data_IF_773234043298
#
_entry.id   IF_773234043298
#
_cell.length_a   1.000
_cell.length_b   1.000
_cell.length_c   1.000
_cell.angle_alpha   90.00
_cell.angle_beta   90.00
_cell.angle_gamma   90.00
#
_symmetry.space_group_name_H-M   'P 1'
#
loop_
_entity.id
_entity.type
_entity.pdbx_description
1 polymer ?
#
# COMPACT_ATOMS: atom_id res chain seq x y z
N UNK A 1 1.20 -78.43 -11.89
CA UNK A 1 1.66 -76.45 -11.88
C UNK A 1 1.55 -76.19 -10.90
N UNK A 2 2.40 -74.92 -10.59
CA UNK A 2 2.69 -73.69 -9.42
C UNK A 2 3.98 -73.28 -9.79
N UNK A 3 3.36 -71.86 -10.65
CA UNK A 3 4.02 -71.33 -10.64
C UNK A 3 4.19 -69.88 -10.04
N UNK A 4 4.94 -69.97 -8.94
CA UNK A 4 5.05 -68.72 -7.33
C UNK A 4 5.33 -67.33 -8.35
N UNK A 5 5.28 -65.95 -8.72
CA UNK A 5 5.62 -65.00 -9.42
C UNK A 5 6.04 -64.12 -7.80
N UNK A 6 7.05 -63.89 -7.89
CA UNK A 6 7.98 -63.25 -6.67
C UNK A 6 7.99 -61.72 -7.20
N UNK A 7 7.23 -61.38 -6.27
CA UNK A 7 7.49 -59.46 -6.57
C UNK A 7 8.10 -58.83 -5.77
N UNK A 8 9.26 -58.65 -6.05
CA UNK A 8 10.26 -57.97 -5.09
C UNK A 8 10.54 -56.49 -5.64
N UNK A 9 9.83 -56.45 -4.24
CA UNK A 9 9.42 -54.38 -4.55
C UNK A 9 10.35 -54.12 -4.01
N UNK A 10 11.46 -53.76 -3.79
CA UNK A 10 12.72 -53.45 -3.17
C UNK A 10 12.87 -52.08 -3.15
N UNK A 11 12.19 -51.47 -1.82
CA UNK A 11 11.96 -50.12 -1.40
C UNK A 11 13.16 -49.44 -1.76
N UNK A 12 13.42 -48.30 -1.93
CA UNK A 12 14.61 -47.29 -2.36
C UNK A 12 14.31 -46.41 -1.28
N UNK A 13 15.38 -46.96 -0.26
CA UNK A 13 15.40 -45.76 0.48
C UNK A 13 16.65 -44.33 0.56
N UNK A 14 16.17 -43.28 0.86
CA UNK A 14 16.71 -42.07 0.44
C UNK A 14 18.45 -42.37 1.65
N UNK A 15 19.53 -41.58 0.98
CA UNK A 15 20.72 -41.71 1.59
C UNK A 15 21.12 -40.64 2.46
N UNK A 16 21.49 -40.58 3.54
CA UNK A 16 21.57 -39.38 4.37
C UNK A 16 22.34 -38.16 3.57
N UNK A 17 23.41 -38.33 2.92
CA UNK A 17 24.18 -37.43 1.89
C UNK A 17 22.73 -36.87 1.30
N UNK A 18 21.83 -37.74 0.18
CA UNK A 18 20.95 -37.21 -0.52
C UNK A 18 20.38 -36.08 0.51
N UNK A 19 19.79 -36.48 1.97
CA UNK A 19 18.86 -35.78 2.31
C UNK A 19 19.53 -34.28 3.14
N UNK A 20 20.81 -34.43 3.32
CA UNK A 20 21.80 -33.10 3.67
C UNK A 20 22.01 -32.18 2.48
N UNK A 21 22.18 -32.67 1.47
CA UNK A 21 22.60 -31.74 0.17
C UNK A 21 21.66 -30.58 -0.03
N UNK A 22 19.85 -31.70 0.19
CA UNK A 22 18.73 -31.16 -0.16
C UNK A 22 18.57 -29.70 1.06
N UNK A 23 18.61 -30.40 2.21
CA UNK A 23 18.04 -29.08 3.28
C UNK A 23 18.97 -27.91 2.86
N UNK A 24 20.67 -27.88 2.98
CA UNK A 24 21.71 -27.16 2.22
C UNK A 24 21.34 -26.22 1.54
N UNK A 25 20.56 -27.02 0.15
CA UNK A 25 20.30 -26.23 -0.77
C UNK A 25 19.02 -25.34 -0.64
N UNK A 26 18.04 -25.73 0.38
CA UNK A 26 16.86 -24.94 0.56
C UNK A 26 17.36 -23.86 1.29
N UNK A 27 17.96 -24.47 2.28
CA UNK A 27 18.44 -23.32 3.83
C UNK A 27 19.07 -22.26 2.56
N UNK A 28 20.10 -22.47 1.80
CA UNK A 28 20.63 -21.38 0.63
C UNK A 28 20.01 -20.28 -0.12
N UNK A 29 18.61 -20.97 -0.57
CA UNK A 29 17.54 -20.35 -1.56
C UNK A 29 16.50 -19.62 -0.61
N UNK A 30 16.55 -20.53 0.90
CA UNK A 30 15.55 -19.59 1.47
C UNK A 30 15.89 -17.50 2.45
N UNK A 31 17.35 -17.84 2.31
CA UNK A 31 18.15 -16.60 2.66
C UNK A 31 18.13 -15.78 1.77
N UNK A 32 18.20 -16.19 0.72
CA UNK A 32 18.00 -14.89 -0.64
C UNK A 32 16.44 -14.40 -0.70
N UNK A 33 15.87 -15.31 -0.60
CA UNK A 33 14.06 -15.44 -1.04
C UNK A 33 13.51 -14.00 0.09
N UNK A 34 13.98 -15.03 1.75
CA UNK A 34 13.94 -13.58 2.59
C UNK A 34 13.96 -12.14 2.65
N UNK A 35 15.48 -11.69 1.78
CA UNK A 35 16.01 -10.17 1.30
C UNK A 35 15.17 -9.77 0.42
N UNK A 36 14.54 -10.81 -0.34
CA UNK A 36 14.12 -10.01 -1.90
C UNK A 36 12.77 -9.79 -1.32
N UNK A 37 12.25 -10.77 -0.06
CA UNK A 37 10.64 -10.55 0.18
C UNK A 37 10.42 -8.87 0.95
N UNK A 38 11.52 -8.36 1.44
CA UNK A 38 11.60 -7.31 2.38
C UNK A 38 11.52 -6.30 1.15
N UNK A 39 12.30 -5.56 0.43
CA UNK A 39 12.25 -5.08 -0.42
C UNK A 39 11.11 -5.20 -1.58
N UNK A 40 10.81 -6.23 -1.44
CA UNK A 40 9.17 -6.68 -2.63
C UNK A 40 8.16 -5.54 -1.63
N UNK A 41 7.95 -5.92 -0.41
CA UNK A 41 7.46 -5.63 0.31
C UNK A 41 7.03 -4.06 0.66
N UNK A 42 8.18 -3.48 0.43
CA UNK A 42 8.47 -2.09 0.86
C UNK A 42 7.81 -1.23 -0.91
N UNK A 43 8.33 -2.06 -1.97
CA UNK A 43 7.97 -1.56 -3.28
C UNK A 43 6.17 -1.79 -2.87
N UNK A 44 5.65 -2.38 -2.66
CA UNK A 44 4.30 -2.76 -2.52
C UNK A 44 3.68 -1.82 -1.87
N UNK A 45 4.11 -1.12 -0.08
CA UNK A 45 3.54 -0.41 -0.11
C UNK A 45 3.56 1.20 -0.76
N UNK A 46 5.02 1.40 -1.14
CA UNK A 46 5.14 2.74 -1.70
C UNK A 46 3.86 3.24 -2.73
N UNK A 47 3.67 1.94 -3.65
CA UNK A 47 3.16 2.02 -4.80
C UNK A 47 1.09 2.01 -4.51
N UNK A 48 1.18 1.50 -3.03
CA UNK A 48 -0.23 1.60 -2.71
C UNK A 48 -0.24 2.86 -2.18
N UNK A 49 0.53 3.71 -1.52
CA UNK A 49 0.78 5.04 -0.85
C UNK A 49 0.74 6.12 -2.08
N UNK A 50 1.14 5.90 -3.12
CA UNK A 50 0.57 6.74 -4.66
C UNK A 50 -0.48 6.19 -5.33
N UNK A 51 -0.84 5.21 -5.29
CA UNK A 51 -2.13 5.43 -5.80
C UNK A 51 -3.40 5.50 -4.40
N UNK A 52 -3.07 5.85 -3.35
CA UNK A 52 -4.05 6.10 -2.25
C UNK A 52 -3.84 7.51 -2.85
N UNK A 53 -3.10 8.38 -2.70
CA UNK A 53 -2.82 9.63 -2.73
C UNK A 53 -3.51 10.35 -3.88
N UNK A 54 -3.40 9.64 -5.37
CA UNK A 54 -3.83 9.99 -6.55
C UNK A 54 -5.43 9.44 -6.40
N UNK A 55 -6.17 8.94 -6.03
CA UNK A 55 -7.62 8.52 -5.62
C UNK A 55 -8.01 9.87 -4.60
N UNK A 56 -7.28 10.36 -3.79
CA UNK A 56 -7.76 11.45 -2.98
C UNK A 56 -8.04 12.66 -3.59
N UNK A 57 -6.22 12.89 -4.66
CA UNK A 57 -6.36 14.10 -5.43
C UNK A 57 -8.15 13.90 -6.38
N UNK A 58 -7.83 12.50 -7.15
CA UNK A 58 -9.01 12.91 -7.98
C UNK A 58 -10.29 13.05 -7.38
N UNK A 59 -10.75 12.89 -5.76
CA UNK A 59 -12.00 12.61 -5.16
C UNK A 59 -12.24 14.38 -5.26
N UNK A 60 -10.66 15.04 -4.80
CA UNK A 60 -10.51 16.02 -4.48
C UNK A 60 -10.97 17.49 -5.64
N UNK A 61 -10.92 16.91 -6.47
CA UNK A 61 -10.67 17.94 -7.94
C UNK A 61 -11.99 17.32 -8.33
N UNK A 62 -12.89 16.56 -8.10
CA UNK A 62 -14.60 16.39 -8.15
C UNK A 62 -15.50 16.96 -7.22
N UNK A 63 -14.92 17.38 -5.75
CA UNK A 63 -15.21 17.91 -5.28
C UNK A 63 -15.23 19.69 -5.30
N UNK A 64 -14.25 19.85 -5.62
CA UNK A 64 -13.44 21.27 -6.03
C UNK A 64 -15.14 21.62 -7.59
N UNK A 65 -14.70 20.88 -8.44
CA UNK A 65 -16.05 20.54 -9.60
C UNK A 65 -17.57 21.45 -9.25
N UNK A 66 -17.92 21.43 -7.86
CA UNK A 66 -19.25 21.02 -7.13
C UNK A 66 -18.97 22.21 -6.69
N UNK A 67 -18.19 22.43 -5.49
CA UNK A 67 -18.75 23.31 -4.57
C UNK A 67 -16.85 25.03 -4.95
N UNK A 68 -16.66 24.83 -6.30
CA UNK A 68 -15.66 26.07 -6.24
C UNK A 68 -14.77 26.16 -5.25
N UNK A 69 -14.45 25.11 -4.54
CA UNK A 69 -12.94 25.20 -3.24
C UNK A 69 -12.97 23.73 -3.03
N UNK A 70 -11.75 23.70 -2.40
CA UNK A 70 -11.67 22.62 -1.65
C UNK A 70 -11.88 22.52 -0.20
N UNK A 71 -11.93 21.43 0.12
CA UNK A 71 -12.65 21.14 1.84
C UNK A 71 -11.36 21.94 2.67
N UNK A 72 -12.38 22.62 3.78
CA UNK A 72 -11.53 23.63 4.59
C UNK A 72 -10.86 22.92 5.81
N UNK A 73 -11.37 21.50 6.15
CA UNK A 73 -11.02 20.37 7.44
C UNK A 73 -9.23 20.01 7.15
N UNK A 74 -8.17 20.35 7.61
CA UNK A 74 -7.15 19.81 7.71
C UNK A 74 -6.89 18.68 8.77
N UNK A 75 -6.25 17.80 8.46
CA UNK A 75 -5.81 16.35 9.33
C UNK A 75 -5.43 15.61 8.79
N UNK A 76 -5.05 13.93 9.77
CA UNK A 76 -4.89 12.60 8.91
C UNK A 76 -6.12 12.25 8.50
N UNK A 77 -5.77 11.79 7.57
CA UNK A 77 -6.68 11.00 6.54
C UNK A 77 -6.94 9.46 6.97
N UNK A 78 -8.53 9.21 6.51
CA UNK A 78 -8.72 8.27 7.18
C UNK A 78 -8.68 8.04 8.59
N UNK A 79 -9.09 6.36 8.87
CA UNK A 79 -9.47 5.59 10.47
C UNK A 79 -9.42 7.28 11.78
N UNK A 80 -10.99 7.56 11.54
CA UNK A 80 -10.88 8.52 13.04
C UNK A 80 -12.06 9.92 12.35
N UNK A 81 -10.78 10.91 11.98
CA UNK A 81 -12.11 11.98 11.86
C UNK A 81 -11.67 12.39 10.47
N UNK A 82 -11.11 11.85 9.43
CA UNK A 82 -11.70 12.19 8.07
C UNK A 82 -11.63 10.80 6.83
N UNK A 83 -12.46 10.12 7.46
CA UNK A 83 -13.15 8.73 6.85
C UNK A 83 -13.67 8.51 5.59
N UNK A 84 -14.20 9.94 5.27
CA UNK A 84 -14.84 9.57 3.55
C UNK A 84 -14.74 11.39 3.09
N UNK A 85 -15.21 11.61 2.16
CA UNK A 85 -15.13 13.05 1.40
C UNK A 85 -16.66 12.79 0.76
N UNK A 86 -17.49 14.16 1.06
CA UNK A 86 -18.94 14.17 0.59
C UNK A 86 -19.35 15.79 0.15
N UNK A 87 -20.44 16.17 0.07
CA UNK A 87 -20.53 17.60 -0.55
C UNK A 87 -20.34 18.85 0.86
N UNK A 88 -20.44 18.26 2.00
CA UNK A 88 -19.77 19.39 3.13
C UNK A 88 -17.89 19.41 3.20
N UNK A 89 -17.33 18.29 2.91
CA UNK A 89 -15.92 18.12 2.78
C UNK A 89 -15.54 16.89 3.02
N UNK A 90 -14.28 16.64 4.33
CA UNK A 90 -14.30 15.52 4.67
C UNK A 90 -14.96 15.31 6.21
N UNK A 91 -15.75 14.20 6.29
CA UNK A 91 -16.25 13.19 7.33
C UNK A 91 -15.89 12.35 8.37
N UNK A 92 -16.29 12.20 9.70
CA UNK A 92 -15.76 10.69 10.18
C UNK A 92 -16.78 10.30 10.08
N UNK A 93 -18.35 10.37 9.89
CA UNK A 93 -19.69 9.72 9.15
C UNK A 93 -20.45 10.66 8.17
N UNK A 94 -21.52 9.81 8.05
CA UNK A 94 -22.22 10.28 6.93
C UNK A 94 -22.08 10.40 5.64
N UNK A 95 -21.44 9.22 4.88
CA UNK A 95 -20.58 9.34 3.92
C UNK A 95 -21.99 9.00 2.50
N UNK A 96 -23.08 9.09 3.09
CA UNK A 96 -24.19 9.31 1.71
C UNK A 96 -23.79 10.21 1.01
N UNK A 97 -23.81 9.68 -0.52
CA UNK A 97 -23.38 10.50 -1.61
C UNK A 97 -22.15 10.66 -2.02
N UNK A 98 -20.85 9.98 -1.55
CA UNK A 98 -19.32 10.82 -1.02
C UNK A 98 -18.64 10.49 -2.55
N UNK A 99 -17.93 11.45 -2.50
CA UNK A 99 -16.55 11.79 -3.78
C UNK A 99 -15.95 10.84 -3.42
N UNK A 100 -15.55 10.44 -1.95
CA UNK A 100 -14.76 8.96 -1.89
C UNK A 100 -15.52 8.41 -0.21
N UNK A 101 -15.84 7.59 -0.42
CA UNK A 101 -16.76 6.56 0.47
C UNK A 101 -15.58 6.16 1.63
N UNK A 102 -14.35 5.49 0.82
CA UNK A 102 -13.25 5.26 2.19
C UNK A 102 -12.38 6.30 1.85
N UNK A 103 -11.50 7.34 2.71
CA UNK A 103 -10.15 7.48 2.70
C UNK A 103 -9.33 6.80 3.15
N UNK A 104 -7.92 6.39 2.48
CA UNK A 104 -7.29 5.90 2.53
C UNK A 104 -6.41 6.06 3.80
N UNK A 105 -5.84 5.13 4.74
CA UNK A 105 -4.75 5.85 5.71
C UNK A 105 -3.50 4.89 5.05
N UNK A 106 -2.23 5.33 5.61
CA UNK A 106 -0.68 4.56 5.17
C UNK A 106 -1.06 2.89 5.90
N UNK A 107 -0.27 1.72 4.76
CA UNK A 107 0.14 0.82 4.71
C UNK A 107 0.10 0.43 6.70
N UNK A 108 1.40 1.24 6.80
CA UNK A 108 1.98 1.07 8.41
C UNK A 108 1.35 2.12 9.00
N UNK A 109 0.78 1.32 10.30
CA UNK A 109 0.15 1.88 11.12
C UNK A 109 0.56 3.35 12.07
N UNK A 110 2.44 3.34 11.72
CA UNK A 110 2.77 4.64 12.31
C UNK A 110 2.65 5.71 11.59
N UNK A 111 2.74 5.45 9.97
CA UNK A 111 2.40 6.54 9.60
C UNK A 111 0.59 6.82 9.28
N UNK A 112 0.94 8.36 8.56
CA UNK A 112 -0.22 8.58 8.36
C UNK A 112 -0.18 9.70 7.06
N UNK A 113 -1.61 10.05 5.97
CA UNK A 113 -1.00 10.50 5.42
C UNK A 113 -2.30 12.09 5.47
N UNK A 114 -1.48 13.52 5.48
CA UNK A 114 -1.98 14.52 5.94
C UNK A 114 -2.51 15.53 5.35
N UNK A 115 -3.94 15.48 5.26
CA UNK A 115 -4.49 16.97 4.37
C UNK A 115 -4.25 18.52 5.20
N UNK A 116 -3.77 19.29 4.61
CA UNK A 116 -4.27 20.38 4.61
C UNK A 116 -4.77 21.69 3.86
N UNK A 117 -5.31 22.64 4.26
CA UNK A 117 -5.92 23.88 3.34
C UNK A 117 -5.94 24.83 3.99
N UNK A 118 -5.61 26.21 3.47
CA UNK A 118 -5.35 27.39 3.99
C UNK A 118 -6.64 28.20 3.87
N UNK A 119 -7.51 28.79 4.61
CA UNK A 119 -8.41 29.73 4.48
C UNK A 119 -9.97 29.33 4.70
N UNK A 120 -11.38 30.05 4.57
CA UNK A 120 -12.39 29.61 4.20
C UNK A 120 -12.71 29.14 3.00
N UNK A 121 -12.80 29.53 1.75
CA UNK A 121 -12.67 28.84 0.44
C UNK A 121 -11.18 28.35 -0.37
N UNK A 122 -10.74 27.21 0.46
CA UNK A 122 -8.82 27.38 -0.37
C UNK A 122 -9.41 26.94 -1.75
N UNK A 123 -8.53 27.47 -2.25
CA UNK A 123 -7.73 26.68 -4.17
C UNK A 123 -7.44 25.87 -3.91
N UNK A 124 -6.21 25.54 -2.98
CA UNK A 124 -5.31 24.59 -3.14
C UNK A 124 -5.40 23.93 -2.03
N UNK A 125 -4.80 22.64 -1.84
CA UNK A 125 -4.78 22.07 -0.84
C UNK A 125 -3.34 21.05 -0.96
N UNK A 126 -3.10 20.67 0.54
CA UNK A 126 -1.42 19.81 0.32
C UNK A 126 -1.68 18.59 0.79
N UNK A 127 -1.54 17.63 0.29
CA UNK A 127 -1.40 16.01 1.26
C UNK A 127 -0.34 15.46 1.35
N UNK A 128 0.18 15.34 2.77
CA UNK A 128 1.54 14.79 2.44
C UNK A 128 1.52 13.31 2.84
N UNK A 129 2.51 12.49 2.77
CA UNK A 129 2.91 11.45 2.84
C UNK A 129 4.46 10.99 3.13
N UNK A 130 4.85 9.63 3.48
CA UNK A 130 5.87 8.94 3.34
C UNK A 130 6.12 7.95 2.04
N UNK A 131 7.41 8.17 1.55
CA UNK A 131 7.82 6.98 0.53
C UNK A 131 9.12 6.29 1.74
N UNK A 132 9.00 4.97 1.48
CA UNK A 132 10.01 4.53 2.43
C UNK A 132 11.69 4.27 1.55
N UNK A 133 11.33 3.79 0.11
CA UNK A 133 12.27 4.01 -1.23
C UNK A 133 12.00 4.93 -2.01
N UNK A 134 12.72 4.83 -3.29
CA UNK A 134 12.53 5.32 -4.72
C UNK A 134 11.23 4.90 -5.23
N UNK A 135 10.27 6.18 -5.93
CA UNK A 135 9.31 5.60 -6.91
C UNK A 135 9.01 6.60 -7.74
N UNK A 136 8.72 6.11 -8.82
CA UNK A 136 8.26 7.05 -9.92
C UNK A 136 8.66 8.16 -10.27
N UNK A 137 9.42 8.39 -10.09
CA UNK A 137 10.74 9.38 -10.35
C UNK A 137 10.49 10.29 -8.70
N UNK A 138 9.96 9.54 -7.84
CA UNK A 138 10.16 10.11 -6.57
C UNK A 138 11.26 9.82 -5.49
N UNK A 139 11.98 10.76 -4.65
CA UNK A 139 13.10 10.27 -3.68
C UNK A 139 12.33 9.37 -2.13
N UNK A 140 13.08 8.23 -1.93
CA UNK A 140 12.16 8.23 -0.53
C UNK A 140 12.28 9.28 0.44
N UNK A 141 11.49 9.56 0.98
CA UNK A 141 11.26 10.33 2.23
C UNK A 141 9.85 10.90 2.35
N UNK A 142 9.68 12.37 2.66
CA UNK A 142 8.36 13.27 2.24
C UNK A 142 7.93 13.42 1.25
N UNK A 143 6.46 13.36 0.67
CA UNK A 143 6.23 13.66 -0.45
C UNK A 143 5.27 14.71 -0.28
N UNK A 144 4.29 15.53 -1.39
CA UNK A 144 3.28 16.00 -0.80
C UNK A 144 2.91 16.16 -2.23
N UNK A 145 1.44 16.45 -2.63
CA UNK A 145 0.46 16.03 -3.17
C UNK A 145 0.00 17.52 -3.44
N UNK A 146 -0.09 18.41 -4.57
CA UNK A 146 -1.08 19.54 -4.43
C UNK A 146 -1.92 19.29 -6.08
N UNK A 147 -2.88 20.22 -5.91
CA UNK A 147 -3.68 20.10 -7.43
C UNK A 147 -2.56 20.05 -8.85
N UNK A 148 -1.77 20.87 -8.45
CA UNK A 148 -0.32 20.95 -9.44
C UNK A 148 0.32 19.54 -9.80
N UNK A 149 0.01 18.21 -9.06
CA UNK A 149 0.80 16.86 -9.30
C UNK A 149 1.20 16.77 -7.55
N UNK A 150 2.24 16.19 -7.77
CA UNK A 150 3.10 15.01 -6.61
C UNK A 150 4.17 15.60 -6.96
N UNK A 151 5.18 16.10 -6.21
CA UNK A 151 6.48 16.25 -5.77
C UNK A 151 7.12 15.79 -4.15
N UNK A 152 8.61 15.74 -4.49
CA UNK A 152 9.29 15.49 -3.40
C UNK A 152 10.67 16.08 -3.57
#
# INVERSE_FOLDING_TARGET
MNSKISTDAKGRGFTLIELLVVIAIIGLLSTLAVVALGSAREKARDSKRLSDLKQVQTALELYYTDNNSYPAASGALGAGSLACLNTSGFAATGCSDPYMGMVPSDPLSSQSYTYGATGTSPTTYTITGTLEGEMGGLSAGAITVTPAGISN
#
